data_IF_724137401060
#
_entry.id   IF_724137401060
#
_cell.length_a   1.000
_cell.length_b   1.000
_cell.length_c   1.000
_cell.angle_alpha   90.00
_cell.angle_beta   90.00
_cell.angle_gamma   90.00
#
_symmetry.space_group_name_H-M   'P 1'
#
loop_
_entity.id
_entity.type
_entity.pdbx_description
1 polymer ?
#
# COMPACT_ATOMS: atom_id res chain seq x y z
N UNK A 1 -8.73 -34.01 -39.46
CA UNK A 1 -9.66 -32.84 -39.22
C UNK A 1 -9.87 -33.01 -37.74
N UNK A 2 -9.12 -32.07 -36.63
CA UNK A 2 -9.12 -32.21 -35.61
C UNK A 2 -10.76 -31.88 -35.04
N UNK A 3 -10.72 -33.03 -34.35
CA UNK A 3 -12.41 -32.54 -33.25
C UNK A 3 -12.93 -31.46 -32.49
N UNK A 4 -14.15 -30.62 -32.77
CA UNK A 4 -14.42 -29.43 -31.66
C UNK A 4 -14.06 -29.63 -30.42
N UNK A 5 -14.59 -30.74 -30.02
CA UNK A 5 -14.07 -31.45 -28.68
C UNK A 5 -12.98 -31.22 -28.33
N UNK A 6 -11.85 -31.53 -29.35
CA UNK A 6 -10.52 -31.35 -28.96
C UNK A 6 -9.81 -30.50 -28.61
N UNK A 7 -10.64 -29.12 -29.68
CA UNK A 7 -10.17 -28.14 -29.90
C UNK A 7 -10.68 -27.06 -28.62
N UNK A 8 -11.69 -27.64 -28.18
CA UNK A 8 -12.47 -26.52 -26.66
C UNK A 8 -11.19 -27.25 -25.45
N UNK A 9 -10.67 -28.13 -25.28
CA UNK A 9 -10.38 -28.56 -24.59
C UNK A 9 -8.54 -28.19 -24.37
N UNK A 10 -8.07 -27.73 -25.69
CA UNK A 10 -7.00 -27.29 -25.83
C UNK A 10 -6.48 -25.70 -25.69
N UNK A 11 -8.07 -25.22 -26.12
CA UNK A 11 -8.36 -23.59 -25.92
C UNK A 11 -8.81 -23.52 -23.98
N UNK A 12 -9.37 -24.16 -23.48
CA UNK A 12 -9.50 -24.15 -22.21
C UNK A 12 -8.07 -24.38 -21.43
N UNK A 13 -6.95 -25.46 -21.44
CA UNK A 13 -5.64 -25.32 -21.40
C UNK A 13 -4.94 -24.18 -21.58
N UNK A 14 -5.00 -23.41 -22.57
CA UNK A 14 -4.05 -22.43 -23.19
C UNK A 14 -4.60 -20.97 -22.76
N UNK A 15 -5.77 -20.91 -22.47
CA UNK A 15 -6.24 -20.10 -21.46
C UNK A 15 -5.79 -19.37 -19.73
N UNK A 16 -6.01 -20.96 -19.33
CA UNK A 16 -5.31 -21.23 -17.69
C UNK A 16 -4.01 -21.06 -17.70
N UNK A 17 -3.26 -20.97 -18.87
CA UNK A 17 -1.87 -20.93 -18.74
C UNK A 17 -1.23 -19.94 -18.89
N UNK A 18 -2.23 -18.63 -19.80
CA UNK A 18 -1.80 -17.59 -20.17
C UNK A 18 -2.22 -16.32 -19.06
N UNK A 19 -3.19 -17.09 -18.11
CA UNK A 19 -3.68 -16.06 -17.11
C UNK A 19 -3.04 -16.38 -15.87
N UNK A 20 -2.17 -17.45 -15.71
CA UNK A 20 -1.03 -17.71 -14.82
C UNK A 20 -0.02 -16.85 -15.14
N UNK A 21 0.66 -16.64 -16.04
CA UNK A 21 1.76 -15.98 -17.25
C UNK A 21 1.33 -14.52 -16.89
N UNK A 22 0.29 -13.96 -16.96
CA UNK A 22 0.07 -12.52 -16.90
C UNK A 22 0.09 -12.00 -15.32
N UNK A 23 0.09 -13.07 -14.12
CA UNK A 23 0.37 -12.82 -12.91
C UNK A 23 1.43 -12.26 -12.71
N UNK A 24 2.95 -12.76 -13.56
CA UNK A 24 4.00 -12.64 -12.69
C UNK A 24 5.03 -11.25 -13.45
N UNK A 25 4.33 -10.09 -14.12
CA UNK A 25 4.76 -8.91 -14.18
C UNK A 25 4.89 -7.95 -13.66
N UNK A 26 3.99 -8.12 -12.59
CA UNK A 26 4.47 -7.49 -11.40
C UNK A 26 5.31 -7.29 -10.35
N UNK A 27 6.61 -6.76 -9.93
CA UNK A 27 7.01 -7.51 -8.76
C UNK A 27 6.14 -8.04 -7.84
N UNK A 28 6.31 -9.06 -7.54
CA UNK A 28 5.81 -10.27 -6.62
C UNK A 28 4.72 -9.50 -5.24
N UNK A 29 3.82 -9.62 -4.90
CA UNK A 29 3.11 -9.35 -3.36
C UNK A 29 4.43 -9.97 -2.61
N UNK A 30 5.23 -11.16 -2.47
CA UNK A 30 5.68 -11.41 -1.42
C UNK A 30 6.92 -10.95 -1.27
N UNK A 31 7.17 -9.71 -2.62
CA UNK A 31 8.52 -9.27 -1.83
C UNK A 31 8.21 -7.68 -1.31
N UNK A 32 7.26 -7.37 -1.30
CA UNK A 32 6.69 -5.93 -0.64
C UNK A 32 7.13 -6.01 0.86
N UNK A 33 7.62 -5.06 1.94
CA UNK A 33 7.87 -4.96 2.76
C UNK A 33 6.17 -5.26 3.35
N UNK A 34 6.47 -5.96 4.58
CA UNK A 34 5.02 -6.29 5.22
C UNK A 34 4.81 -6.72 6.66
N UNK A 35 3.75 -6.94 7.48
CA UNK A 35 3.70 -7.86 8.62
C UNK A 35 2.32 -8.13 9.00
N UNK A 36 2.39 -9.07 9.30
CA UNK A 36 1.06 -10.23 9.14
C UNK A 36 0.37 -10.00 10.86
N UNK A 37 -0.28 -9.65 11.22
CA UNK A 37 -1.31 -9.48 12.34
C UNK A 37 -2.75 -10.67 12.10
N UNK A 38 -2.45 -11.80 13.22
CA UNK A 38 -3.79 -12.27 13.20
C UNK A 38 -4.25 -12.84 11.50
N UNK A 39 -3.70 -13.22 10.62
CA UNK A 39 -3.61 -13.80 9.35
C UNK A 39 -4.43 -12.57 8.79
N UNK A 40 -4.09 -11.25 8.94
CA UNK A 40 -4.04 -9.49 8.07
C UNK A 40 -2.98 -9.34 7.82
N UNK A 41 -2.29 -9.13 6.43
CA UNK A 41 -1.24 -8.82 5.74
C UNK A 41 -1.10 -7.30 5.57
N UNK A 42 -0.60 -6.77 6.32
CA UNK A 42 -0.79 -4.98 5.90
C UNK A 42 0.89 -4.77 5.42
N UNK A 43 0.80 -3.96 4.13
CA UNK A 43 1.80 -3.85 3.39
C UNK A 43 2.23 -2.06 3.01
N UNK A 44 3.13 -1.71 2.99
CA UNK A 44 3.40 -0.62 2.89
C UNK A 44 5.08 -0.39 2.05
N UNK A 45 4.93 0.43 0.82
CA UNK A 45 5.82 0.91 -0.03
C UNK A 45 6.12 2.04 0.01
N UNK A 46 7.40 2.39 -0.37
CA UNK A 46 7.73 4.14 -0.90
C UNK A 46 6.62 4.99 -1.08
N UNK A 47 6.51 5.83 -0.69
CA UNK A 47 5.78 6.76 -1.23
C UNK A 47 6.08 7.62 -2.55
N UNK A 48 4.56 7.13 -3.19
CA UNK A 48 4.72 8.01 -4.35
C UNK A 48 4.36 9.62 -3.91
N UNK A 49 5.10 10.11 -4.54
CA UNK A 49 5.28 11.68 -4.47
C UNK A 49 4.67 12.49 -5.47
N UNK A 50 3.70 12.96 -5.22
CA UNK A 50 2.77 14.34 -6.27
C UNK A 50 3.13 15.76 -5.80
N UNK A 51 3.57 16.31 -7.49
CA UNK A 51 3.89 17.42 -7.06
C UNK A 51 2.98 18.74 -8.21
N UNK A 52 3.13 19.89 -8.11
CA UNK A 52 3.33 21.01 -9.37
C UNK A 52 4.27 21.61 -9.80
N UNK A 53 4.41 22.55 -10.35
CA UNK A 53 5.45 23.14 -10.78
C UNK A 53 6.65 23.04 -9.88
N UNK A 54 7.45 22.75 -9.76
CA UNK A 54 8.44 22.64 -8.76
C UNK A 54 8.27 22.85 -7.14
N UNK A 55 7.23 22.17 -6.91
CA UNK A 55 6.90 21.97 -5.35
C UNK A 55 6.03 20.66 -5.20
N UNK A 56 6.24 19.86 -3.92
CA UNK A 56 5.68 18.86 -3.98
C UNK A 56 4.26 18.82 -2.95
N UNK A 57 3.48 18.27 -3.42
CA UNK A 57 2.08 18.62 -3.10
C UNK A 57 1.34 17.57 -1.93
N UNK A 58 1.76 16.36 -1.71
CA UNK A 58 1.49 15.01 -0.83
C UNK A 58 2.37 13.97 -0.92
N UNK A 59 2.82 13.00 -0.49
CA UNK A 59 3.38 12.04 -0.05
C UNK A 59 2.47 10.77 0.26
N UNK A 60 2.10 9.93 -0.84
CA UNK A 60 1.00 8.98 -0.74
C UNK A 60 1.98 7.34 -0.38
N UNK A 61 1.91 6.74 0.63
CA UNK A 61 2.12 5.76 0.87
C UNK A 61 1.78 4.78 0.06
N UNK A 62 2.47 3.56 -0.64
CA UNK A 62 1.27 2.83 -0.76
C UNK A 62 1.46 1.64 -0.04
N UNK A 63 -0.06 1.46 -0.09
CA UNK A 63 -0.40 0.74 1.40
C UNK A 63 -1.44 0.40 0.86
N UNK A 64 -1.24 -1.23 1.39
CA UNK A 64 -2.37 -2.60 0.86
C UNK A 64 -2.82 -3.39 2.31
N UNK A 65 -3.54 -4.11 2.00
CA UNK A 65 -3.87 -5.25 3.26
C UNK A 65 -4.58 -6.38 2.30
N UNK A 66 -4.11 -7.39 2.78
CA UNK A 66 -4.30 -8.52 2.31
C UNK A 66 -4.83 -9.13 3.52
N UNK A 67 -6.71 -9.84 3.49
CA UNK A 67 -7.10 -10.41 4.46
C UNK A 67 -7.18 -11.89 3.93
N UNK A 68 -6.59 -12.99 5.03
CA UNK A 68 -6.58 -13.96 4.73
C UNK A 68 -7.78 -15.04 5.74
N UNK A 69 -7.96 -13.92 6.38
CA UNK A 69 -9.32 -14.55 7.07
C UNK A 69 -10.48 -14.55 6.88
N UNK A 70 -11.55 -15.30 7.51
CA UNK A 70 -13.17 -15.36 7.26
C UNK A 70 -13.54 -14.27 8.06
N UNK A 71 -13.48 -13.17 8.40
CA UNK A 71 -13.76 -12.00 8.81
C UNK A 71 -13.48 -11.11 8.12
N UNK A 72 -14.54 -10.00 7.91
CA UNK A 72 -14.28 -8.62 7.41
C UNK A 72 -13.34 -7.68 8.25
N UNK A 73 -11.96 -7.24 8.05
CA UNK A 73 -11.49 -6.14 8.12
C UNK A 73 -11.99 -4.69 8.04
N UNK A 74 -12.53 -4.40 9.27
CA UNK A 74 -12.58 -2.84 9.18
C UNK A 74 -11.41 -2.24 10.23
N UNK A 75 -10.79 -0.52 9.52
CA UNK A 75 -9.78 -0.05 9.91
C UNK A 75 -10.12 1.16 10.28
N UNK A 76 -10.34 1.95 11.01
CA UNK A 76 -11.16 3.12 11.55
C UNK A 76 -9.45 4.32 11.19
N UNK A 77 -9.98 5.60 11.35
CA UNK A 77 -9.05 6.79 11.03
C UNK A 77 -7.94 6.34 12.05
N UNK A 78 -8.03 6.39 13.54
CA UNK A 78 -7.30 6.23 14.65
C UNK A 78 -6.92 4.84 14.83
N UNK A 79 -6.94 4.27 14.06
CA UNK A 79 -6.10 2.73 13.71
C UNK A 79 -4.92 2.90 13.14
N UNK A 80 -5.06 4.21 11.94
CA UNK A 80 -3.86 4.56 11.32
C UNK A 80 -3.08 6.15 11.45
N UNK A 81 -2.15 5.73 12.35
CA UNK A 81 -1.32 7.04 12.58
C UNK A 81 0.22 7.21 11.39
N UNK A 82 0.36 8.07 11.51
CA UNK A 82 1.40 8.40 10.57
C UNK A 82 2.79 9.75 10.92
N UNK A 83 3.21 10.17 10.65
CA UNK A 83 4.22 11.08 9.84
C UNK A 83 5.19 11.21 8.97
N UNK A 84 5.34 12.16 8.26
CA UNK A 84 6.41 12.46 7.45
C UNK A 84 7.17 13.61 7.45
N UNK A 85 8.44 13.31 7.60
CA UNK A 85 9.53 14.56 7.88
C UNK A 85 10.35 14.45 6.70
N UNK A 86 10.59 15.88 5.91
CA UNK A 86 11.25 16.18 4.95
C UNK A 86 12.51 16.30 5.73
N UNK A 87 13.13 16.53 4.14
CA UNK A 87 14.85 16.73 4.46
C UNK A 87 14.90 18.35 5.09
N UNK A 88 14.19 19.12 5.60
CA UNK A 88 14.36 20.36 6.21
C UNK A 88 13.48 20.02 7.76
N UNK A 89 13.55 18.74 8.11
CA UNK A 89 12.61 18.43 9.27
C UNK A 89 11.42 19.48 9.59
N UNK A 90 10.41 19.62 8.63
CA UNK A 90 9.39 19.58 8.97
C UNK A 90 8.20 18.44 8.64
N UNK A 91 7.12 18.90 10.19
CA UNK A 91 6.89 17.16 10.36
C UNK A 91 5.13 17.01 8.99
N UNK A 92 4.61 16.63 8.66
CA UNK A 92 3.13 16.84 8.22
C UNK A 92 2.47 15.01 8.45
N UNK A 93 1.36 15.11 9.34
CA UNK A 93 0.83 14.51 9.41
C UNK A 93 0.14 13.78 9.12
N UNK A 94 -0.15 12.14 8.68
CA UNK A 94 -1.02 11.43 8.13
C UNK A 94 -2.51 12.17 8.41
N UNK A 95 -2.77 12.06 6.63
CA UNK A 95 -4.58 12.28 6.60
C UNK A 95 -5.22 11.18 6.16
N UNK A 96 -5.84 10.77 6.83
CA UNK A 96 -7.22 9.95 6.01
C UNK A 96 -8.24 10.62 5.19
N UNK A 97 -8.64 9.75 4.04
CA UNK A 97 -8.99 10.59 3.31
C UNK A 97 -10.75 10.13 3.24
N UNK A 98 -10.58 8.93 3.61
CA UNK A 98 -11.68 8.13 3.57
C UNK A 98 -12.60 8.24 4.77
N UNK A 99 -13.76 7.23 5.61
CA UNK A 99 -14.30 7.40 6.71
C UNK A 99 -13.46 5.89 7.22
N UNK A 100 -13.16 5.20 6.55
CA UNK A 100 -12.73 3.64 6.84
C UNK A 100 -12.51 3.36 6.06
N UNK A 101 -10.81 2.01 6.51
CA UNK A 101 -10.34 1.28 5.09
C UNK A 101 -11.46 -0.23 5.37
N UNK A 102 -12.22 -0.48 4.98
CA UNK A 102 -12.98 -2.39 4.75
C UNK A 102 -12.09 -2.94 3.89
N UNK A 103 -12.12 -4.76 4.04
CA UNK A 103 -11.38 -5.74 3.52
C UNK A 103 -12.50 -6.42 3.63
N UNK A 104 -12.90 -7.61 2.35
CA UNK A 104 -13.66 -7.95 3.01
C UNK A 104 -13.02 -9.63 2.90
N UNK A 105 -13.56 -10.84 3.73
CA UNK A 105 -12.95 -12.11 3.66
C UNK A 105 -12.09 -12.13 2.65
N UNK A 106 -10.99 -12.81 2.88
CA UNK A 106 -10.01 -13.65 1.54
C UNK A 106 -9.57 -12.69 0.19
N UNK A 107 -9.82 -11.42 0.77
CA UNK A 107 -9.49 -10.64 -0.36
C UNK A 107 -8.49 -9.40 -0.32
N UNK A 108 -7.76 -9.11 -1.40
CA UNK A 108 -6.79 -7.83 -0.88
C UNK A 108 -6.95 -6.48 -1.67
N UNK A 109 -7.06 -5.46 -1.23
CA UNK A 109 -7.38 -4.40 -1.50
C UNK A 109 -5.80 -3.23 -1.27
N UNK A 110 -5.95 -2.27 -2.54
CA UNK A 110 -4.84 -1.02 -2.50
C UNK A 110 -5.32 0.07 -1.96
N UNK A 111 -4.43 1.01 -1.25
CA UNK A 111 -5.00 1.99 -1.04
C UNK A 111 -4.37 3.13 -0.92
N UNK A 112 -3.62 3.48 -2.12
CA UNK A 112 -2.75 4.09 -2.93
C UNK A 112 -3.48 5.80 -2.43
N UNK A 113 -4.24 6.28 -2.31
CA UNK A 113 -5.24 7.79 -2.52
C UNK A 113 -6.11 8.11 -1.23
N UNK A 114 -5.78 6.47 -0.17
CA UNK A 114 -6.64 6.85 1.03
C UNK A 114 -5.85 7.37 1.91
N UNK A 115 -4.58 7.09 2.01
CA UNK A 115 -3.17 7.97 3.17
C UNK A 115 -2.71 8.59 2.58
N UNK A 116 -2.68 10.24 2.81
CA UNK A 116 -1.63 10.87 2.54
C UNK A 116 -0.71 12.45 3.26
N UNK A 117 0.44 12.57 3.48
CA UNK A 117 0.98 13.54 3.78
C UNK A 117 0.63 14.59 3.10
N UNK A 118 0.18 15.34 3.69
CA UNK A 118 -0.36 16.92 2.82
C UNK A 118 0.90 17.99 3.52
N UNK A 119 1.73 18.69 3.16
CA UNK A 119 2.34 20.21 3.28
C UNK A 119 0.77 20.53 3.11
N UNK A 120 0.42 21.68 4.34
CA UNK A 120 -0.69 22.51 4.58
C UNK A 120 -0.23 23.74 3.56
N UNK A 121 -1.43 24.30 2.65
CA UNK A 121 -1.71 24.89 1.65
C UNK A 121 -0.49 26.33 1.49
N UNK A 122 -0.39 26.75 2.64
CA UNK A 122 0.70 27.88 2.57
C UNK A 122 2.18 27.74 2.84
N UNK A 123 2.33 26.10 3.38
CA UNK A 123 3.82 25.44 3.07
C UNK A 123 4.16 24.71 2.20
N UNK A 124 4.22 24.93 0.82
CA UNK A 124 4.55 24.33 -0.09
C UNK A 124 6.34 23.63 0.24
N UNK A 125 6.43 22.55 -0.09
CA UNK A 125 7.89 21.85 0.15
C UNK A 125 8.21 21.94 -1.30
N UNK A 126 9.56 22.79 -1.61
CA UNK A 126 10.47 22.69 -2.47
C UNK A 126 10.29 21.05 -3.23
N UNK A 127 10.28 21.06 -4.55
CA UNK A 127 10.31 19.49 -5.05
C UNK A 127 11.98 19.10 -4.45
N UNK A 128 12.84 19.42 -4.32
CA UNK A 128 14.16 19.30 -4.34
C UNK A 128 14.20 18.53 -3.05
N UNK A 129 13.47 19.31 -1.89
CA UNK A 129 13.42 18.24 -0.25
C UNK A 129 12.24 17.39 -0.63
N UNK A 130 11.58 16.65 -1.82
CA UNK A 130 10.76 15.79 -1.58
C UNK A 130 11.23 14.28 -0.86
N UNK A 131 12.80 14.07 -1.27
CA UNK A 131 13.05 13.02 -0.29
C UNK A 131 13.32 13.47 0.81
N UNK A 132 12.38 12.67 2.16
CA UNK A 132 12.47 12.85 3.54
C UNK A 132 11.90 11.05 4.31
N UNK A 133 12.00 11.03 5.37
CA UNK A 133 11.35 9.52 5.91
C UNK A 133 9.90 9.58 6.48
N UNK A 134 8.87 8.13 6.64
CA UNK A 134 8.06 8.66 7.76
C UNK A 134 8.13 7.78 8.00
N UNK A 135 7.19 6.94 9.00
CA UNK A 135 6.27 6.07 9.98
C UNK A 135 5.28 6.38 9.62
N UNK A 136 4.76 5.39 9.65
CA UNK A 136 3.08 4.43 9.50
C UNK A 136 3.19 3.51 10.65
N UNK A 137 1.89 3.83 11.40
CA UNK A 137 1.58 2.63 12.27
C UNK A 137 0.30 2.42 11.97
N UNK A 138 -0.12 0.94 12.08
CA UNK A 138 -1.67 0.40 11.81
C UNK A 138 -1.51 -0.52 13.16
N UNK A 139 -2.57 -0.28 13.91
CA UNK A 139 -3.08 -0.83 15.21
C UNK A 139 -3.89 -1.91 14.64
N UNK A 140 -3.93 -2.86 15.05
CA UNK A 140 -5.15 -4.23 14.52
C UNK A 140 -5.16 -5.43 15.49
N UNK A 141 -5.97 -5.47 16.07
CA UNK A 141 -6.23 -6.49 17.79
C UNK A 141 -5.05 -6.26 18.65
N UNK A 142 -5.46 -4.83 18.87
CA UNK A 142 -4.13 -4.75 19.87
C UNK A 142 -2.42 -4.89 19.71
N UNK A 143 -2.23 -5.07 18.71
CA UNK A 143 -1.14 -5.60 17.95
C UNK A 143 -0.69 -4.06 17.20
N UNK A 144 0.82 -4.08 16.44
CA UNK A 144 0.84 -2.69 16.00
C UNK A 144 1.66 -2.93 14.83
N UNK A 145 1.63 -3.20 13.46
CA UNK A 145 2.66 -2.92 12.50
C UNK A 145 3.15 -1.74 12.60
N UNK A 146 4.76 -1.44 12.24
CA UNK A 146 5.00 -0.15 11.78
C UNK A 146 6.13 -0.30 10.77
N UNK A 147 5.70 0.41 9.84
CA UNK A 147 6.73 0.70 8.39
C UNK A 147 7.03 1.73 9.24
N UNK A 148 8.89 1.85 8.14
CA UNK A 148 9.40 2.76 8.40
C UNK A 148 10.34 3.17 7.22
N UNK A 149 10.03 4.33 6.72
CA UNK A 149 10.94 4.95 5.20
C UNK A 149 12.10 5.46 5.90
N UNK A 150 13.15 4.98 5.24
CA UNK A 150 14.20 6.25 5.38
C UNK A 150 14.86 6.94 4.35
N UNK A 151 13.62 7.13 2.77
CA UNK A 151 14.29 8.48 2.12
C UNK A 151 14.66 6.75 0.93
N UNK A 152 14.64 5.66 1.08
CA UNK A 152 15.22 4.61 0.04
C UNK A 152 14.62 3.52 0.23
N UNK A 153 13.97 3.16 1.43
CA UNK A 153 13.50 1.59 1.72
C UNK A 153 12.41 1.58 2.71
N UNK A 154 11.64 0.67 2.91
CA UNK A 154 10.37 0.75 3.85
C UNK A 154 10.72 -0.51 4.63
N UNK A 155 11.08 -0.65 6.10
CA UNK A 155 11.75 -1.77 6.67
C UNK A 155 10.39 -2.14 7.64
N UNK A 156 9.76 -3.01 7.73
CA UNK A 156 8.45 -3.47 8.21
C UNK A 156 9.24 -3.74 10.05
N UNK A 157 8.39 -3.74 11.10
CA UNK A 157 8.92 -4.25 12.30
C UNK A 157 6.71 -4.69 13.36
N UNK A 158 6.74 -5.75 14.00
CA UNK A 158 5.78 -5.91 14.36
C UNK A 158 6.32 -4.86 15.97
N UNK A 159 5.06 -3.98 16.87
CA UNK A 159 5.78 -3.31 17.44
C UNK A 159 4.38 -4.25 18.88
#
# INVERSE_FOLDING_TARGET
>A
MIDRRTFLKLSAGALVLTAAGALTGCGGMNDRPKVTIDGVVFMCEAPVITGGSGYVMRYCPLFAIQNDTGERVILEPEDITGTFTDMENNMYPLEFVCKKLTVEPHSYEEYGNSLKFCPESENRVPAEYSNGTFILRVTYHNQTAVFRYDGKTVTPSKG
#
